data_IF_558465775852
#
_entry.id   IF_558465775852
#
_cell.length_a   1.000
_cell.length_b   1.000
_cell.length_c   1.000
_cell.angle_alpha   90.00
_cell.angle_beta   90.00
_cell.angle_gamma   90.00
#
_symmetry.space_group_name_H-M   'P 1'
#
loop_
_entity.id
_entity.type
_entity.pdbx_description
1 polymer ?
#
# COMPACT_ATOMS: atom_id res chain seq x y z
N UNK A 1 19.98 -5.59 18.98
CA UNK A 1 20.32 -4.69 17.80
C UNK A 1 20.38 -3.04 18.05
N UNK A 2 20.55 -2.11 17.56
CA UNK A 2 20.13 -0.78 17.24
C UNK A 2 19.05 -0.59 16.34
N UNK A 3 17.89 0.54 16.67
CA UNK A 3 17.72 0.70 15.54
C UNK A 3 17.89 1.79 14.34
N UNK A 4 17.75 1.27 13.18
CA UNK A 4 17.92 2.08 11.99
C UNK A 4 17.16 3.38 11.74
N UNK A 5 17.75 4.42 10.78
CA UNK A 5 16.64 5.39 10.84
C UNK A 5 17.04 6.21 9.38
N UNK A 6 16.36 6.49 8.85
CA UNK A 6 16.48 7.19 7.41
C UNK A 6 15.72 8.15 7.19
N UNK A 7 15.74 9.03 5.67
CA UNK A 7 14.37 10.04 5.47
C UNK A 7 14.21 9.70 4.35
N UNK A 8 12.98 10.29 4.20
CA UNK A 8 12.19 10.16 2.96
C UNK A 8 12.34 11.45 2.28
N UNK A 9 11.19 11.82 1.50
CA UNK A 9 11.39 13.28 0.28
C UNK A 9 10.87 13.98 1.32
N UNK A 10 10.57 15.20 1.28
CA UNK A 10 10.54 16.47 2.32
C UNK A 10 10.48 16.24 3.82
N UNK A 11 11.41 15.45 4.10
CA UNK A 11 12.11 14.96 5.69
C UNK A 11 13.25 15.88 5.98
N UNK A 12 13.38 16.92 6.96
CA UNK A 12 14.39 17.44 7.43
C UNK A 12 15.59 16.59 7.72
N UNK A 13 15.38 15.37 9.12
CA UNK A 13 16.52 14.82 8.71
C UNK A 13 15.75 13.39 9.52
N UNK A 14 16.53 12.35 9.61
CA UNK A 14 16.57 10.99 9.88
C UNK A 14 15.39 10.43 10.73
N UNK A 15 14.23 9.87 10.25
CA UNK A 15 13.37 9.87 11.62
C UNK A 15 12.62 8.55 11.12
N UNK A 16 12.41 8.04 9.92
CA UNK A 16 11.88 7.03 9.82
C UNK A 16 12.70 5.56 9.97
N UNK A 17 12.31 4.56 10.92
CA UNK A 17 12.59 3.12 11.49
C UNK A 17 12.38 2.14 9.99
N UNK A 18 13.68 1.66 10.06
CA UNK A 18 13.19 0.56 8.73
C UNK A 18 14.42 -0.32 9.02
N UNK A 19 13.65 -1.35 7.92
CA UNK A 19 14.65 -2.68 7.89
C UNK A 19 14.46 -3.12 6.49
N UNK A 20 16.26 -2.88 5.82
CA UNK A 20 16.28 -3.05 4.27
C UNK A 20 15.25 -1.76 3.64
N UNK A 21 14.69 -2.62 2.56
CA UNK A 21 13.70 -2.23 2.08
C UNK A 21 12.18 -2.67 2.23
N UNK A 22 12.14 -3.62 2.98
CA UNK A 22 11.11 -4.53 3.42
C UNK A 22 10.74 -3.96 4.92
N UNK A 23 10.62 -3.40 5.43
CA UNK A 23 10.37 -2.68 6.54
C UNK A 23 9.14 -3.22 7.07
N UNK A 24 7.99 -3.19 6.17
CA UNK A 24 6.58 -3.87 6.51
C UNK A 24 6.84 -5.22 6.18
N UNK A 25 7.28 -6.02 5.50
CA UNK A 25 6.87 -7.43 5.97
C UNK A 25 7.80 -8.16 7.01
N UNK A 26 8.53 -7.23 7.49
CA UNK A 26 9.80 -7.66 8.77
C UNK A 26 8.24 -7.35 10.05
N UNK A 27 7.76 -6.32 9.90
CA UNK A 27 6.79 -6.07 11.09
C UNK A 27 5.89 -6.99 10.91
N UNK A 28 4.79 -7.37 9.87
CA UNK A 28 3.83 -8.41 9.74
C UNK A 28 4.30 -9.71 10.31
N UNK A 29 4.71 -10.08 9.67
CA UNK A 29 5.82 -11.63 9.66
C UNK A 29 5.86 -11.40 11.26
N UNK A 30 6.83 -10.58 12.22
CA UNK A 30 7.01 -10.47 13.16
C UNK A 30 5.72 -10.74 14.14
N UNK A 31 4.76 -9.59 13.97
CA UNK A 31 3.41 -10.02 14.82
C UNK A 31 2.54 -11.00 14.65
N UNK A 32 2.36 -11.36 13.13
CA UNK A 32 1.97 -13.09 13.07
C UNK A 32 2.31 -13.79 13.68
N UNK A 33 3.21 -14.07 13.73
CA UNK A 33 4.43 -15.23 15.34
C UNK A 33 3.96 -15.27 16.06
N UNK A 34 3.53 -14.19 16.73
CA UNK A 34 3.36 -13.35 18.05
C UNK A 34 2.03 -14.15 18.46
N UNK A 35 0.87 -13.59 17.42
CA UNK A 35 -0.48 -13.77 17.37
C UNK A 35 -0.67 -15.30 17.72
N UNK A 36 -0.05 -16.34 16.25
CA UNK A 36 0.14 -17.85 16.79
C UNK A 36 -0.03 -18.25 17.67
N UNK A 37 1.36 -17.76 18.68
CA UNK A 37 1.52 -18.14 19.93
C UNK A 37 0.06 -18.08 20.69
N UNK A 38 -1.21 -17.40 20.95
CA UNK A 38 -2.08 -16.47 21.74
C UNK A 38 -3.26 -17.53 21.82
N UNK A 39 -2.92 -18.39 22.93
CA UNK A 39 -4.41 -19.38 22.94
C UNK A 39 -5.54 -18.68 22.86
N UNK A 40 -5.91 -17.60 23.11
CA UNK A 40 -7.41 -16.73 23.04
C UNK A 40 -7.77 -16.37 21.42
N UNK A 41 -6.95 -16.60 20.32
CA UNK A 41 -6.84 -15.95 19.33
C UNK A 41 -7.50 -17.45 18.42
N UNK A 42 -8.43 -16.80 17.42
CA UNK A 42 -8.56 -17.89 16.25
C UNK A 42 -7.97 -17.83 15.07
N UNK A 43 -7.21 -17.85 14.45
CA UNK A 43 -7.12 -17.22 12.88
C UNK A 43 -7.91 -18.18 12.02
N UNK A 44 -8.68 -17.56 11.29
CA UNK A 44 -9.57 -18.60 10.15
C UNK A 44 -9.12 -17.72 8.73
N UNK A 45 -8.16 -18.57 7.85
CA UNK A 45 -7.16 -18.46 6.78
C UNK A 45 -8.36 -18.58 6.02
N UNK A 46 -8.05 -18.13 4.61
CA UNK A 46 -8.77 -18.38 3.53
C UNK A 46 -10.64 -18.31 3.85
N UNK A 47 -10.90 -17.06 4.52
CA UNK A 47 -12.02 -16.47 4.92
C UNK A 47 -12.42 -15.18 4.25
N UNK A 48 -13.55 -15.07 4.41
CA UNK A 48 -13.80 -13.79 3.46
C UNK A 48 -14.86 -13.34 4.51
N UNK A 49 -14.91 -12.20 5.02
CA UNK A 49 -16.16 -10.89 5.53
C UNK A 49 -16.94 -10.70 4.49
N UNK A 50 -18.31 -11.26 4.18
CA UNK A 50 -19.40 -10.63 3.24
C UNK A 50 -20.09 -10.02 3.51
N UNK A 51 -20.60 -9.82 4.98
CA UNK A 51 -21.19 -8.93 5.40
C UNK A 51 -21.29 -8.78 6.96
N UNK A 52 -21.82 -8.08 7.88
CA UNK A 52 -21.95 -7.68 9.08
C UNK A 52 -23.09 -8.29 9.43
N UNK A 53 -23.63 -8.28 11.16
CA UNK A 53 -25.32 -9.27 11.46
C UNK A 53 -25.15 -7.47 12.18
N UNK A 54 -26.32 -6.49 11.73
CA UNK A 54 -26.57 -5.60 12.31
C UNK A 54 -28.63 -5.87 12.85
N UNK A 55 -28.59 -5.08 13.82
CA UNK A 55 -30.05 -4.48 14.11
C UNK A 55 -29.79 -3.50 15.01
N UNK A 56 -30.98 -2.58 14.87
CA UNK A 56 -31.17 -1.29 14.86
C UNK A 56 -29.65 -0.27 15.52
N UNK A 57 -29.46 -0.18 14.48
CA UNK A 57 -28.00 0.47 14.10
C UNK A 57 -26.78 0.06 15.30
N UNK A 58 -27.02 -1.37 15.55
CA UNK A 58 -25.88 -2.01 16.76
C UNK A 58 -25.38 -3.39 15.46
N UNK A 59 -24.27 -3.55 15.48
CA UNK A 59 -23.65 -4.37 14.84
C UNK A 59 -23.38 -6.14 15.94
N UNK A 60 -23.52 -7.14 16.00
CA UNK A 60 -23.80 -8.17 16.56
C UNK A 60 -22.85 -9.29 15.96
N UNK A 61 -21.69 -8.96 15.11
CA UNK A 61 -20.56 -9.85 14.55
C UNK A 61 -20.89 -9.74 13.09
N UNK A 62 -20.10 -10.99 12.34
CA UNK A 62 -20.08 -10.76 10.91
C UNK A 62 -20.56 -12.11 9.86
N UNK A 63 -21.21 -11.90 9.41
CA UNK A 63 -21.21 -12.84 8.24
C UNK A 63 -19.85 -13.48 7.14
N UNK A 64 -19.40 -14.99 7.30
CA UNK A 64 -18.50 -14.84 6.30
C UNK A 64 -18.38 -15.97 5.24
N UNK A 65 -17.65 -15.78 4.47
CA UNK A 65 -17.48 -17.17 3.55
C UNK A 65 -16.68 -17.99 3.51
N UNK A 66 -16.19 -19.18 3.96
CA UNK A 66 -14.96 -20.18 3.82
C UNK A 66 -14.97 -20.25 2.45
N UNK A 67 -13.58 -21.01 2.23
CA UNK A 67 -13.12 -21.50 1.23
C UNK A 67 -14.02 -22.44 0.09
N UNK A 68 -14.53 -23.03 1.13
CA UNK A 68 -16.04 -24.21 0.33
C UNK A 68 -16.81 -23.69 -0.10
N UNK A 69 -17.08 -22.11 0.30
CA UNK A 69 -18.24 -21.34 0.32
C UNK A 69 -19.46 -21.43 0.63
N UNK A 70 -19.07 -22.15 1.77
CA UNK A 70 -20.14 -21.92 3.40
C UNK A 70 -20.08 -20.66 3.70
N UNK A 71 -21.76 -20.38 3.98
CA UNK A 71 -21.89 -19.08 4.86
C UNK A 71 -22.31 -19.04 6.15
N UNK A 72 -21.43 -18.83 6.96
CA UNK A 72 -21.40 -18.57 8.36
C UNK A 72 -21.67 -17.72 9.19
N UNK A 73 -22.59 -17.27 9.99
CA UNK A 73 -22.62 -16.46 11.08
C UNK A 73 -21.48 -16.33 12.34
N UNK A 74 -21.08 -15.45 12.62
CA UNK A 74 -19.78 -15.59 13.97
C UNK A 74 -20.36 -14.23 14.28
N UNK A 75 -20.94 -14.47 15.57
CA UNK A 75 -21.23 -13.46 16.38
C UNK A 75 -20.84 -12.82 17.48
N UNK A 76 -20.37 -12.07 17.73
CA UNK A 76 -19.34 -10.89 18.61
C UNK A 76 -20.13 -9.78 19.49
N UNK A 77 -19.66 -9.50 20.82
CA UNK A 77 -20.09 -8.24 21.46
C UNK A 77 -19.68 -7.09 20.98
N UNK A 78 -18.23 -7.08 20.18
CA UNK A 78 -17.61 -6.12 19.13
C UNK A 78 -16.82 -6.99 17.74
N UNK A 79 -16.75 -6.16 16.71
CA UNK A 79 -16.44 -6.28 15.87
C UNK A 79 -15.74 -5.21 15.45
N UNK A 80 -14.44 -5.77 14.16
CA UNK A 80 -13.50 -4.72 14.09
C UNK A 80 -13.23 -4.96 12.32
N UNK A 81 -13.57 -3.98 11.83
CA UNK A 81 -13.16 -3.83 10.14
C UNK A 81 -11.26 -3.47 10.20
N UNK A 82 -10.78 -4.68 9.48
CA UNK A 82 -9.35 -4.14 9.16
C UNK A 82 -9.27 -4.75 8.20
N UNK A 83 -10.24 -4.54 6.71
CA UNK A 83 -10.18 -5.63 5.65
C UNK A 83 -9.35 -4.77 4.59
N UNK A 84 -8.38 -3.31 4.81
CA UNK A 84 -7.47 -2.60 4.27
C UNK A 84 -8.51 -1.48 3.31
N UNK A 85 -8.21 -1.18 2.08
CA UNK A 85 -8.26 -0.29 1.17
C UNK A 85 -9.14 -0.85 0.04
N UNK A 86 -8.68 -0.08 -1.21
CA UNK A 86 -9.20 -0.41 -2.66
C UNK A 86 -8.29 -1.02 -3.23
N UNK A 87 -6.93 -1.20 -3.89
CA UNK A 87 -5.92 -1.05 -4.37
C UNK A 87 -6.32 -2.15 -5.47
N UNK A 88 -6.98 -3.22 -5.20
CA UNK A 88 -7.06 -4.60 -6.09
C UNK A 88 -7.76 -3.75 -7.20
N UNK A 89 -8.79 -2.94 -7.02
CA UNK A 89 -9.63 -2.41 -8.44
C UNK A 89 -8.69 -1.41 -9.35
N UNK A 90 -7.35 -0.65 -8.94
CA UNK A 90 -6.45 -0.16 -9.57
C UNK A 90 -5.67 -1.32 -10.60
N UNK A 91 -5.21 -0.73 -12.17
CA UNK A 91 -4.31 -1.66 -13.00
C UNK A 91 -3.59 -1.26 -12.35
N UNK A 92 -2.52 -0.73 -11.99
CA UNK A 92 -1.63 -0.71 -11.22
C UNK A 92 -1.42 -0.23 -9.76
N UNK A 93 -1.26 -1.18 -8.73
CA UNK A 93 -1.14 -1.08 -7.44
C UNK A 93 -0.14 -1.83 -6.31
N UNK A 94 0.48 -1.11 -5.47
CA UNK A 94 1.07 -1.98 -4.53
C UNK A 94 0.62 -2.73 -4.15
N UNK A 95 -0.86 -2.90 -3.46
CA UNK A 95 -1.86 -3.55 -2.87
C UNK A 95 -2.35 -4.88 -3.90
N UNK A 96 -2.42 -5.69 -2.90
CA UNK A 96 -3.07 -6.70 -3.08
C UNK A 96 -4.55 -7.05 -3.99
N UNK A 97 -4.26 -7.73 -5.59
CA UNK A 97 -5.97 -7.81 -5.72
C UNK A 97 -7.50 -8.35 -5.42
N UNK A 98 -7.41 -8.59 -4.01
CA UNK A 98 -7.88 -9.00 -3.21
C UNK A 98 -8.59 -7.69 -2.23
N UNK A 99 -7.73 -7.26 -2.29
CA UNK A 99 -8.38 -5.74 -1.57
C UNK A 99 -9.06 -4.78 -2.20
N UNK A 100 -10.79 -5.10 -2.26
CA UNK A 100 -11.56 -4.67 -3.18
C UNK A 100 -12.28 -3.21 -3.07
N UNK A 101 -12.72 -2.83 -1.54
CA UNK A 101 -12.72 -2.13 -0.85
C UNK A 101 -14.42 -2.91 0.00
N UNK A 102 -14.58 -4.18 0.07
CA UNK A 102 -15.36 -4.75 0.40
C UNK A 102 -16.08 -4.32 1.93
N UNK A 103 -15.40 -3.56 2.37
CA UNK A 103 -16.08 -2.73 3.85
C UNK A 103 -16.43 -1.69 4.10
N UNK A 104 -16.24 -0.91 3.03
CA UNK A 104 -17.25 0.33 2.09
C UNK A 104 -18.28 0.27 1.23
N UNK A 105 -18.31 -0.99 0.65
CA UNK A 105 -19.73 -1.65 0.44
C UNK A 105 -20.59 -2.27 1.34
N UNK A 106 -20.16 -2.79 2.36
CA UNK A 106 -20.57 -2.85 3.62
C UNK A 106 -21.11 -1.99 4.50
N UNK A 107 -20.51 -1.23 4.70
CA UNK A 107 -21.01 0.37 5.45
C UNK A 107 -21.77 0.92 4.41
N UNK A 108 -21.75 1.13 3.28
CA UNK A 108 -23.14 1.94 2.40
C UNK A 108 -24.21 1.25 2.60
N UNK A 109 -24.11 0.07 2.37
CA UNK A 109 -25.08 -0.98 2.56
C UNK A 109 -25.84 -0.87 3.82
N UNK A 110 -25.40 -0.93 4.79
CA UNK A 110 -25.98 -0.67 6.00
C UNK A 110 -26.19 0.87 6.93
N UNK A 111 -25.78 1.73 5.83
CA UNK A 111 -25.81 3.29 6.53
C UNK A 111 -24.94 3.76 7.38
N UNK A 112 -23.62 3.25 7.29
CA UNK A 112 -22.53 3.78 8.32
C UNK A 112 -21.80 4.69 7.40
N UNK A 113 -21.29 5.96 7.80
CA UNK A 113 -20.65 7.02 7.50
C UNK A 113 -19.11 6.89 6.79
N UNK A 114 -19.24 7.14 5.45
CA UNK A 114 -18.00 7.32 4.95
C UNK A 114 -17.05 8.53 4.83
N UNK A 115 -16.14 8.87 4.79
CA UNK A 115 -15.12 9.83 4.82
C UNK A 115 -14.06 9.76 3.84
N UNK A 116 -14.33 10.65 2.78
CA UNK A 116 -13.31 11.01 1.58
C UNK A 116 -13.42 9.65 0.96
N UNK A 117 -14.05 9.13 0.33
CA UNK A 117 -14.15 8.04 -0.41
C UNK A 117 -13.73 7.95 -1.80
N UNK A 118 -13.18 9.36 -2.31
CA UNK A 118 -12.31 9.36 -3.41
C UNK A 118 -10.92 10.40 -2.77
N UNK A 119 -10.46 9.95 -1.99
CA UNK A 119 -9.11 10.36 -1.39
C UNK A 119 -8.35 9.02 -1.47
N UNK A 120 -7.46 8.92 -2.66
CA UNK A 120 -6.68 7.90 -3.02
C UNK A 120 -4.83 8.37 -3.43
N UNK A 121 -4.08 8.32 -2.48
CA UNK A 121 -2.91 8.13 -3.30
C UNK A 121 -2.16 7.46 -4.27
N UNK A 122 -1.53 8.25 -5.15
CA UNK A 122 -0.88 7.33 -5.54
C UNK A 122 0.71 7.83 -5.48
N UNK A 123 1.09 6.56 -5.85
CA UNK A 123 3.04 6.23 -5.55
C UNK A 123 3.33 6.43 -6.85
N UNK A 124 4.11 7.66 -7.05
CA UNK A 124 5.43 7.97 -8.34
C UNK A 124 5.68 7.00 -9.27
N UNK A 125 6.43 6.00 -8.24
CA UNK A 125 7.40 4.75 -9.00
C UNK A 125 7.18 3.74 -8.31
N UNK A 126 6.85 2.41 -9.11
CA UNK A 126 6.42 1.07 -8.91
C UNK A 126 7.32 0.84 -10.83
N UNK A 127 7.46 -0.84 -9.88
CA UNK A 127 8.72 -0.98 -11.05
C UNK A 127 7.62 -1.60 -12.18
N UNK A 128 7.19 -0.91 -13.84
CA UNK A 128 6.68 -1.03 -14.67
C UNK A 128 7.33 -2.75 -15.47
N UNK A 129 5.58 -3.35 -15.52
CA UNK A 129 5.91 -4.72 -16.25
C UNK A 129 4.61 -4.69 -16.96
N UNK A 130 4.61 -5.28 -18.42
CA UNK A 130 3.35 -6.16 -19.19
C UNK A 130 3.10 -7.41 -18.31
N UNK A 131 3.86 -7.78 -17.72
CA UNK A 131 3.24 -9.04 -17.33
C UNK A 131 1.94 -8.81 -15.80
N UNK A 132 1.24 -9.78 -16.37
CA UNK A 132 0.36 -9.75 -14.80
C UNK A 132 0.66 -10.41 -13.59
N UNK A 133 1.12 -9.42 -12.70
CA UNK A 133 1.43 -9.16 -11.00
C UNK A 133 0.39 -9.27 -10.14
N UNK A 134 0.27 -9.95 -9.30
CA UNK A 134 -0.84 -9.67 -7.71
C UNK A 134 -0.50 -8.27 -7.21
N UNK A 135 -0.02 -7.68 -7.47
CA UNK A 135 0.47 -6.64 -7.28
C UNK A 135 1.74 -5.84 -7.88
N UNK A 136 1.69 -4.51 -7.98
CA UNK A 136 3.19 -3.39 -8.55
C UNK A 136 3.88 -3.49 -7.73
N UNK A 137 5.21 -3.78 -8.10
CA UNK A 137 6.68 -3.81 -6.89
C UNK A 137 7.01 -2.70 -6.76
N UNK A 138 7.01 -2.00 -6.04
CA UNK A 138 7.22 -0.92 -5.45
C UNK A 138 9.07 -0.27 -5.23
N UNK A 139 9.01 0.54 -5.80
CA UNK A 139 10.53 1.35 -6.14
C UNK A 139 10.21 2.65 -4.84
N UNK A 140 10.78 2.16 -3.44
CA UNK A 140 10.83 3.37 -2.70
C UNK A 140 10.92 4.74 -3.01
N UNK A 141 10.60 5.44 -2.35
CA UNK A 141 11.02 7.13 -2.05
C UNK A 141 11.85 7.35 -1.63
N UNK A 142 12.41 6.41 -1.15
CA UNK A 142 14.13 6.65 -0.06
C UNK A 142 14.76 6.46 -1.33
N UNK A 143 14.73 5.84 -2.42
CA UNK A 143 15.49 5.67 -3.92
C UNK A 143 16.03 6.90 -4.72
N UNK A 144 14.92 7.62 -4.56
CA UNK A 144 14.92 9.30 -4.85
C UNK A 144 15.43 9.97 -4.20
N UNK A 145 14.91 10.08 -2.50
CA UNK A 145 15.74 10.72 -1.43
C UNK A 145 17.21 10.33 -1.71
N UNK A 146 17.95 9.32 -1.96
CA UNK A 146 19.20 9.06 -2.09
C UNK A 146 19.97 9.68 -3.55
N UNK A 147 18.81 9.43 -4.22
CA UNK A 147 19.70 10.37 -5.55
C UNK A 147 19.25 10.26 -7.24
N UNK A 148 18.55 8.66 -7.06
CA UNK A 148 17.97 8.46 -8.42
C UNK A 148 17.20 9.43 -9.21
N UNK A 149 17.38 9.97 -10.27
CA UNK A 149 17.14 10.32 -11.91
C UNK A 149 15.84 9.65 -12.12
N UNK A 150 14.96 10.82 -12.55
CA UNK A 150 13.29 10.00 -13.59
C UNK A 150 14.15 10.78 -15.30
N UNK A 151 14.09 10.00 -15.75
CA UNK A 151 14.21 10.42 -17.31
C UNK A 151 12.84 10.08 -18.27
N UNK A 152 13.43 10.93 -19.56
CA UNK A 152 12.46 10.57 -20.58
C UNK A 152 12.61 9.49 -21.47
N UNK A 153 11.91 9.50 -22.46
CA UNK A 153 12.21 8.20 -23.22
C UNK A 153 13.64 8.59 -23.87
N UNK A 154 14.40 9.79 -23.79
CA UNK A 154 15.77 9.88 -24.55
C UNK A 154 16.71 10.43 -23.65
N UNK A 155 16.25 9.61 -22.57
CA UNK A 155 17.42 9.70 -21.15
C UNK A 155 17.71 11.32 -21.08
N UNK A 156 16.37 12.27 -20.83
CA UNK A 156 17.19 13.15 -20.31
C UNK A 156 16.60 13.79 -19.27
N UNK A 157 16.70 14.01 -17.85
CA UNK A 157 16.24 14.23 -16.71
C UNK A 157 15.20 15.07 -17.36
N UNK A 158 13.56 15.38 -16.56
CA UNK A 158 12.83 15.69 -16.83
C UNK A 158 11.92 16.62 -15.30
N UNK A 159 12.09 15.73 -14.44
CA UNK A 159 11.50 16.90 -13.12
C UNK A 159 12.39 16.70 -11.95
N UNK A 160 12.55 17.56 -11.03
CA UNK A 160 13.07 17.52 -9.34
C UNK A 160 12.33 16.60 -8.78
N UNK A 161 12.86 15.14 -8.53
CA UNK A 161 12.52 14.03 -7.83
C UNK A 161 11.61 13.99 -6.63
N UNK A 162 12.06 15.33 -6.20
CA UNK A 162 12.14 15.14 -4.38
C UNK A 162 10.52 15.85 -3.96
N UNK A 163 9.77 16.42 -5.33
CA UNK A 163 8.37 16.95 -5.29
C UNK A 163 7.58 16.19 -4.37
N UNK A 164 6.76 16.57 -3.81
CA UNK A 164 5.54 15.78 -3.44
C UNK A 164 5.03 15.14 -4.42
N UNK A 165 4.56 14.04 -3.92
CA UNK A 165 3.96 12.65 -4.70
C UNK A 165 2.96 13.09 -5.75
N UNK A 166 1.93 14.15 -5.21
CA UNK A 166 0.90 14.08 -6.46
C UNK A 166 1.08 15.35 -7.35
N UNK A 167 2.21 16.11 -7.20
CA UNK A 167 3.10 16.89 -7.91
C UNK A 167 3.72 16.28 -9.03
N UNK A 168 4.48 15.35 -8.43
CA UNK A 168 5.69 14.36 -8.86
C UNK A 168 4.54 13.17 -10.23
N UNK A 169 3.68 12.82 -9.54
CA UNK A 169 2.90 11.94 -10.36
C UNK A 169 1.99 12.93 -11.64
N UNK A 170 1.74 13.48 -10.90
CA UNK A 170 1.42 14.86 -12.74
C UNK A 170 1.93 14.76 -13.43
N UNK A 171 3.31 15.43 -13.01
CA UNK A 171 4.75 15.84 -14.15
C UNK A 171 5.02 14.47 -15.09
N UNK A 172 5.30 12.87 -14.04
CA UNK A 172 5.58 11.56 -14.76
C UNK A 172 4.14 11.55 -16.17
N UNK A 173 2.98 11.77 -15.44
CA UNK A 173 2.07 10.97 -16.42
C UNK A 173 2.10 12.25 -17.50
N UNK A 174 2.27 13.72 -17.04
CA UNK A 174 2.46 14.83 -18.70
C UNK A 174 3.60 14.32 -19.65
N UNK A 175 4.65 13.69 -18.89
CA UNK A 175 5.90 13.25 -19.58
C UNK A 175 5.47 11.95 -20.66
N UNK A 176 5.00 11.15 -19.97
CA UNK A 176 4.38 9.66 -20.35
C UNK A 176 3.70 10.09 -21.70
N UNK A 177 2.74 10.93 -21.62
CA UNK A 177 1.73 11.44 -22.87
C UNK A 177 2.87 12.14 -23.59
N UNK A 178 3.74 13.25 -23.21
CA UNK A 178 4.21 13.46 -23.84
C UNK A 178 5.08 12.87 -25.06
N UNK A 179 5.74 11.37 -24.55
CA UNK A 179 6.84 10.81 -25.27
C UNK A 179 5.90 9.38 -26.07
N UNK A 180 4.43 9.41 -25.44
CA UNK A 180 4.06 8.20 -26.51
C UNK A 180 4.21 6.86 -25.33
N UNK A 181 4.84 6.72 -24.25
CA UNK A 181 5.20 5.65 -23.66
C UNK A 181 4.13 5.17 -22.37
N UNK A 182 4.18 3.89 -22.11
CA UNK A 182 3.05 3.25 -20.75
C UNK A 182 4.25 3.62 -19.49
N UNK A 183 5.64 4.71 -19.61
CA UNK A 183 6.39 4.50 -18.45
C UNK A 183 7.38 5.52 -18.73
N UNK A 184 8.30 6.13 -17.65
CA UNK A 184 9.23 6.82 -17.56
C UNK A 184 10.58 5.73 -17.15
N UNK A 185 11.58 6.26 -17.31
CA UNK A 185 12.61 5.68 -16.72
C UNK A 185 13.50 6.41 -15.50
N UNK A 186 13.77 5.38 -14.42
CA UNK A 186 14.15 5.72 -13.08
C UNK A 186 15.76 5.44 -13.16
N UNK A 187 16.87 6.04 -13.00
CA UNK A 187 18.44 5.85 -12.96
C UNK A 187 18.93 5.96 -11.59
N UNK A 188 19.12 4.32 -11.18
CA UNK A 188 19.69 4.32 -9.85
C UNK A 188 21.46 4.40 -9.66
N UNK A 189 21.85 4.68 -10.93
CA UNK A 189 23.20 4.78 -11.02
C UNK A 189 23.96 6.01 -10.19
N UNK A 190 23.07 6.91 -10.42
CA UNK A 190 23.60 8.42 -9.52
C UNK A 190 23.67 8.06 -8.00
N UNK A 191 23.07 7.02 -7.65
CA UNK A 191 23.36 6.42 -5.78
C UNK A 191 24.54 5.80 -5.91
N UNK A 192 25.39 5.81 -4.74
CA UNK A 192 26.56 5.20 -4.59
C UNK A 192 26.41 4.04 -4.82
N UNK A 193 27.38 2.84 -5.51
CA UNK A 193 27.14 1.60 -5.08
C UNK A 193 26.86 1.09 -3.77
N UNK A 194 27.99 1.08 -2.83
CA UNK A 194 27.88 0.71 -1.44
C UNK A 194 26.33 1.20 -0.94
N UNK A 195 26.20 2.18 -1.10
CA UNK A 195 24.93 2.33 -0.53
C UNK A 195 23.53 1.66 -1.36
N UNK A 196 23.83 2.09 -2.36
CA UNK A 196 22.41 1.23 -3.08
C UNK A 196 22.61 -0.52 -2.80
N UNK A 197 23.54 -0.98 -2.53
CA UNK A 197 23.58 -2.77 -2.07
C UNK A 197 23.21 -2.59 -0.51
N UNK A 198 23.68 -1.84 0.01
CA UNK A 198 23.28 -2.01 1.20
C UNK A 198 21.43 -1.67 1.83
N UNK A 199 20.90 -0.60 1.00
CA UNK A 199 19.68 -0.15 1.70
C UNK A 199 18.65 -0.26 0.73
N UNK A 200 19.18 -0.64 -0.56
CA UNK A 200 18.29 -1.45 -1.49
C UNK A 200 18.22 -3.14 -1.78
N UNK A 201 18.85 -4.08 -1.12
CA UNK A 201 19.28 -5.35 -1.73
C UNK A 201 17.30 -5.96 -2.47
N UNK A 202 16.50 -6.18 -2.34
CA UNK A 202 15.57 -6.28 -2.38
C UNK A 202 15.19 -5.83 -3.94
N UNK A 203 15.43 -3.89 -4.15
CA UNK A 203 14.64 -3.53 -5.21
C UNK A 203 15.91 -4.22 -6.37
N UNK A 204 17.05 -4.50 -6.18
CA UNK A 204 18.09 -4.60 -6.82
C UNK A 204 17.91 -6.20 -7.19
N UNK A 205 17.53 -7.21 -6.82
CA UNK A 205 17.06 -9.24 -7.00
C UNK A 205 16.22 -8.25 -7.22
N UNK A 206 15.00 -7.97 -7.27
CA UNK A 206 13.95 -7.40 -8.06
C UNK A 206 14.09 -7.53 -9.84
N UNK A 207 14.43 -6.21 -9.84
CA UNK A 207 15.18 -5.22 -11.15
C UNK A 207 16.34 -6.74 -11.93
N UNK A 208 16.78 -7.59 -11.46
CA UNK A 208 17.43 -8.64 -11.81
C UNK A 208 16.83 -9.87 -12.36
N UNK A 209 16.14 -10.43 -11.27
CA UNK A 209 14.68 -11.38 -11.68
C UNK A 209 14.26 -10.51 -13.36
N UNK A 210 13.73 -9.54 -13.62
CA UNK A 210 13.19 -8.71 -14.45
C UNK A 210 13.89 -8.29 -15.62
N UNK A 211 15.07 -9.10 -15.67
CA UNK A 211 16.60 -8.71 -16.66
C UNK A 211 16.82 -7.24 -16.39
N UNK A 212 16.82 -6.62 -15.66
CA UNK A 212 17.31 -5.35 -15.51
C UNK A 212 18.60 -5.19 -14.65
N UNK A 213 19.87 -4.73 -14.98
CA UNK A 213 21.11 -4.73 -13.75
C UNK A 213 20.91 -3.12 -13.33
N UNK A 214 20.77 -2.61 -12.75
CA UNK A 214 20.31 -1.45 -12.20
C UNK A 214 21.60 -0.27 -11.95
N UNK A 215 23.06 -0.99 -12.27
CA UNK A 215 24.30 -0.60 -12.08
C UNK A 215 24.69 -0.52 -13.43
N UNK A 216 24.08 -0.50 -14.46
CA UNK A 216 24.22 -0.54 -15.98
C UNK A 216 23.57 0.51 -16.69
N UNK A 217 22.29 0.14 -16.26
CA UNK A 217 20.97 0.95 -16.99
C UNK A 217 19.61 1.47 -15.99
N UNK A 218 18.45 1.95 -16.54
CA UNK A 218 17.94 2.55 -15.70
C UNK A 218 16.71 1.82 -15.43
N UNK A 219 15.98 1.44 -14.86
CA UNK A 219 14.29 0.92 -14.95
C UNK A 219 13.31 1.32 -15.26
N UNK A 220 12.77 0.60 -15.80
CA UNK A 220 10.96 1.21 -16.32
C UNK A 220 10.21 1.32 -15.07
N UNK A 221 9.54 3.02 -14.86
CA UNK A 221 8.72 3.16 -14.04
C UNK A 221 7.32 4.05 -14.24
N UNK A 222 6.56 2.91 -13.09
CA UNK A 222 5.42 3.96 -13.63
C UNK A 222 4.14 4.54 -12.05
N UNK A 223 3.49 5.30 -12.27
CA UNK A 223 2.52 5.77 -10.71
C UNK A 223 1.43 4.67 -10.71
N UNK A 224 1.59 4.29 -9.43
CA UNK A 224 0.50 3.20 -9.01
C UNK A 224 0.12 3.77 -8.16
N UNK A 225 -1.87 3.47 -7.52
CA UNK A 225 -2.53 3.35 -7.04
C UNK A 225 -1.70 2.63 -5.28
N UNK A 226 -1.05 3.20 -4.22
CA UNK A 226 -0.55 2.83 -3.10
C UNK A 226 -1.28 3.03 -1.66
N UNK A 227 -2.28 3.75 -1.73
CA UNK A 227 -2.87 3.77 -0.15
C UNK A 227 -4.27 4.90 -0.28
N UNK A 228 -5.11 4.00 0.37
CA UNK A 228 -6.68 4.48 0.42
C UNK A 228 -6.66 5.26 1.47
N UNK A 229 -6.48 6.51 1.19
CA UNK A 229 -6.81 7.95 2.80
C UNK A 229 -8.64 7.80 3.05
N UNK A 230 -8.64 7.72 2.53
CA UNK A 230 -10.42 7.56 2.52
C UNK A 230 -10.88 6.60 3.17
N UNK A 231 -11.85 6.16 3.84
CA UNK A 231 -12.54 5.10 4.38
C UNK A 231 -13.87 4.75 5.44
N UNK A 232 -14.14 4.32 6.28
CA UNK A 232 -15.05 4.23 7.19
C UNK A 232 -14.75 5.61 8.38
N UNK A 233 -15.69 6.35 8.51
CA UNK A 233 -15.54 7.58 8.60
C UNK A 233 -15.61 6.74 10.94
N UNK A 234 -14.38 7.43 11.19
CA UNK A 234 -13.97 6.63 12.69
C UNK A 234 -13.82 7.67 13.91
N UNK A 235 -14.02 8.16 14.85
CA UNK A 235 -13.52 8.90 15.86
C UNK A 235 -12.36 8.63 16.31
N UNK A 236 -11.65 9.10 17.65
CA UNK A 236 -10.56 8.98 17.92
C UNK A 236 -10.38 7.34 18.26
N UNK A 237 -11.18 7.25 19.14
CA UNK A 237 -11.49 5.80 19.44
C UNK A 237 -11.55 4.60 18.71
N UNK A 238 -11.45 4.81 17.34
CA UNK A 238 -11.78 3.74 16.17
C UNK A 238 -13.39 3.27 15.85
N UNK A 239 -13.93 4.40 16.66
CA UNK A 239 -15.12 3.95 16.76
C UNK A 239 -16.16 4.51 15.32
N UNK A 240 -16.99 3.94 14.59
CA UNK A 240 -18.04 4.03 13.53
C UNK A 240 -19.14 4.78 13.58
N UNK A 241 -19.87 4.93 13.16
CA UNK A 241 -21.67 5.72 13.35
C UNK A 241 -22.59 4.28 13.89
N UNK A 242 -22.06 3.50 13.93
CA UNK A 242 -22.56 1.92 14.20
C UNK A 242 -22.27 1.57 15.78
N UNK A 243 -23.48 0.93 16.49
CA UNK A 243 -22.76 0.75 18.03
C UNK A 243 -21.81 -0.83 17.80
N UNK A 244 -21.08 -1.03 18.56
CA UNK A 244 -20.31 -2.00 18.88
C UNK A 244 -19.43 -2.47 17.38
N UNK A 245 -19.74 -1.14 16.23
CA UNK A 245 -18.35 -1.54 15.05
C UNK A 245 -17.36 -0.85 14.98
N UNK A 246 -16.14 -0.70 14.92
CA UNK A 246 -15.15 -0.26 14.83
C UNK A 246 -14.24 -0.58 13.73
N UNK A 247 -13.45 0.88 12.91
CA UNK A 247 -12.61 0.10 11.76
C UNK A 247 -11.01 0.64 11.98
N UNK A 248 -10.04 0.13 11.55
CA UNK A 248 -8.83 0.74 11.93
C UNK A 248 -8.09 0.52 10.58
N UNK A 249 -6.68 0.96 10.75
CA UNK A 249 -5.65 1.01 9.58
C UNK A 249 -6.54 1.33 8.21
N UNK A 250 -6.26 0.85 7.22
CA UNK A 250 -6.67 1.72 5.74
C UNK A 250 -8.05 1.86 5.44
N UNK A 251 -9.09 0.72 6.36
CA UNK A 251 -9.99 0.66 5.94
C UNK A 251 -11.10 1.82 7.05
N UNK A 252 -10.40 2.47 7.80
CA UNK A 252 -10.63 4.17 8.43
C UNK A 252 -10.60 5.23 7.92
N UNK A 253 -11.20 5.95 7.80
CA UNK A 253 -10.34 7.32 7.65
C UNK A 253 -10.51 8.14 8.82
N UNK A 254 -9.09 8.07 9.28
CA UNK A 254 -8.82 8.65 10.56
C UNK A 254 -7.63 10.22 10.59
N UNK A 255 -7.71 10.29 9.18
CA UNK A 255 -7.26 12.01 8.75
C UNK A 255 -6.03 11.64 8.34
N UNK A 256 -5.69 10.57 8.69
CA UNK A 256 -3.87 10.49 8.00
C UNK A 256 -3.94 9.68 6.29
#
# INVERSE_FOLDING_TARGET
GSLAYTREGAHSHNRIIFHEDVTGKEITSTLLAQVKKLSNVTLMEYTTMVDIIERDNKCYGAIIRKQDGTLEKVTAAYTVMACGGVGGLYRFSTNFRHLTGDSLAIAKKHGIELKNPDYVQIHPTTFYTKKHEDRSFLISESVRGEGAKLLDKNMNRFVDELLPRDVLTGKIREQMKKDGTDFVWEDLRTIPRDELVSHFPNIIEHCKEMGYDVFKEPIPVVPAQHYFMGGVKVNHHSRTSMECLYAVGETACNGV
#
